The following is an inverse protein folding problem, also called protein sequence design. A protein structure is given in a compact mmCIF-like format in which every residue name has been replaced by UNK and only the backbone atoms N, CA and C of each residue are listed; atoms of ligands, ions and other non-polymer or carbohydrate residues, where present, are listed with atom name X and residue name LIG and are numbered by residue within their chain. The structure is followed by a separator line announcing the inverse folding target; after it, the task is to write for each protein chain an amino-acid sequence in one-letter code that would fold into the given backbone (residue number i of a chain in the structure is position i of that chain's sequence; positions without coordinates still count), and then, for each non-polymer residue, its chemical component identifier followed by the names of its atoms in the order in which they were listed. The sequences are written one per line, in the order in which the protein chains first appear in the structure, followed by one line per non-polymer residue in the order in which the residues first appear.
data_IF_739123780524
#
_entry.id   IF_739123780524
#
_cell.length_a   1.000
_cell.length_b   1.000
_cell.length_c   1.000
_cell.angle_alpha   90.00
_cell.angle_beta   90.00
_cell.angle_gamma   90.00
#
_symmetry.space_group_name_H-M   'P 1'
#
loop_
_entity.id
_entity.type
_entity.pdbx_description
1 polymer ?
#
# COMPACT_ATOMS: atom_id res chain seq x y z
N UNK A 1 -10.63 10.31 18.51
CA UNK A 1 -10.75 9.26 17.36
C UNK A 1 -9.77 9.22 16.56
N UNK A 2 -8.93 8.51 15.87
CA UNK A 2 -8.25 8.66 14.90
C UNK A 2 -9.06 8.51 13.65
N UNK A 3 -9.15 9.71 12.88
CA UNK A 3 -9.66 9.66 11.78
C UNK A 3 -8.62 8.72 10.62
N UNK A 4 -9.50 7.69 10.71
CA UNK A 4 -8.82 6.76 9.27
C UNK A 4 -8.79 7.74 7.95
N UNK A 5 -7.26 8.31 7.25
CA UNK A 5 -7.16 8.44 6.70
C UNK A 5 -7.29 7.85 5.45
N UNK A 6 -9.16 7.59 4.84
CA UNK A 6 -9.50 7.54 3.74
C UNK A 6 -8.85 8.11 2.73
N UNK A 7 -8.62 7.08 1.05
CA UNK A 7 -8.21 7.77 0.21
C UNK A 7 -9.23 8.29 -0.80
N UNK A 8 -9.43 9.39 -0.93
CA UNK A 8 -10.67 9.55 -1.59
C UNK A 8 -10.15 9.96 -2.98
N UNK A 9 -11.62 9.80 -4.24
CA UNK A 9 -10.80 9.64 -5.46
C UNK A 9 -10.03 10.67 -6.04
N UNK A 10 -10.61 11.72 -5.52
CA UNK A 10 -9.91 13.21 -5.82
C UNK A 10 -8.26 13.03 -5.50
N UNK A 11 -7.98 12.55 -4.30
CA UNK A 11 -6.40 11.90 -4.05
C UNK A 11 -6.02 11.00 -4.41
N UNK A 12 -6.11 10.47 -5.43
CA UNK A 12 -5.87 9.18 -5.82
C UNK A 12 -5.85 9.36 -7.33
N UNK A 13 -6.74 10.44 -7.57
CA UNK A 13 -5.96 11.21 -9.22
C UNK A 13 -4.79 12.06 -9.07
N UNK A 14 -4.75 12.94 -8.02
CA UNK A 14 -3.76 14.11 -7.77
C UNK A 14 -2.41 13.13 -7.75
N UNK A 15 -2.71 11.84 -7.18
CA UNK A 15 -1.95 10.97 -6.92
C UNK A 15 -1.09 10.48 -8.25
N UNK A 16 -1.67 9.78 -8.92
CA UNK A 16 -1.81 9.28 -10.19
C UNK A 16 -0.90 10.44 -11.45
N UNK A 17 -1.81 11.54 -11.58
CA UNK A 17 -1.22 12.35 -12.22
C UNK A 17 0.58 13.30 -11.53
N UNK A 18 0.77 13.53 -10.34
CA UNK A 18 1.78 13.87 -9.30
C UNK A 18 3.01 12.46 -10.00
N UNK A 19 2.53 11.18 -9.97
CA UNK A 19 3.47 10.59 -10.88
C UNK A 19 3.71 10.25 -11.94
N UNK A 20 2.91 10.82 -12.85
CA UNK A 20 2.87 11.02 -14.21
C UNK A 20 3.69 12.45 -14.36
N UNK A 21 3.24 13.39 -14.00
CA UNK A 21 4.08 14.55 -14.25
C UNK A 21 5.55 14.88 -13.65
N UNK A 22 5.95 13.88 -12.64
CA UNK A 22 7.49 13.47 -12.38
C UNK A 22 8.26 12.88 -12.77
N UNK A 23 7.99 12.27 -13.99
CA UNK A 23 8.23 10.92 -14.58
C UNK A 23 8.34 9.69 -14.45
N UNK A 24 7.82 9.31 -13.29
CA UNK A 24 8.14 8.17 -12.34
C UNK A 24 7.90 7.01 -13.78
N UNK A 25 9.08 6.56 -13.78
CA UNK A 25 9.55 5.39 -14.56
C UNK A 25 9.41 4.23 -13.03
N UNK A 26 9.11 2.77 -13.81
CA UNK A 26 9.00 1.85 -13.02
C UNK A 26 10.28 1.54 -12.06
N UNK A 27 11.03 1.99 -12.61
CA UNK A 27 12.65 1.57 -11.76
C UNK A 27 13.09 2.80 -10.89
N UNK A 28 12.15 3.90 -10.70
CA UNK A 28 12.49 5.37 -10.00
C UNK A 28 11.62 6.34 -9.76
N UNK A 29 10.49 5.82 -9.32
CA UNK A 29 10.04 7.36 -9.12
C UNK A 29 10.71 7.87 -7.73
N UNK A 30 10.55 9.14 -8.08
CA UNK A 30 10.99 10.29 -6.97
C UNK A 30 9.62 10.99 -6.44
N UNK A 31 9.70 9.76 -4.69
CA UNK A 31 8.52 10.11 -3.97
C UNK A 31 8.91 11.18 -3.09
N UNK A 32 9.75 12.00 -3.34
CA UNK A 32 9.94 13.15 -2.24
C UNK A 32 9.44 14.37 -3.21
N UNK A 33 9.56 14.17 -4.66
CA UNK A 33 9.01 15.64 -5.63
C UNK A 33 7.01 14.90 -5.18
N UNK A 34 6.80 13.81 -5.50
CA UNK A 34 5.30 13.70 -5.12
C UNK A 34 4.68 14.00 -3.86
N UNK A 35 5.39 13.43 -2.80
CA UNK A 35 5.05 14.20 -1.05
C UNK A 35 4.70 15.43 -1.91
N UNK A 36 5.82 16.56 -2.38
CA UNK A 36 5.52 17.96 -2.23
C UNK A 36 4.91 18.13 -2.94
N UNK A 37 4.23 17.57 -4.52
CA UNK A 37 2.70 18.60 -5.14
C UNK A 37 1.63 17.87 -4.43
N UNK A 38 1.83 16.42 -3.66
CA UNK A 38 0.94 16.15 -2.82
C UNK A 38 0.34 17.21 -1.76
N UNK A 39 1.04 17.56 -1.27
CA UNK A 39 1.41 18.31 0.28
C UNK A 39 0.91 20.11 -0.64
N UNK A 40 1.33 20.31 -2.20
CA UNK A 40 0.65 21.43 -2.52
C UNK A 40 -0.23 21.86 -2.75
N UNK A 41 -0.92 20.49 -3.10
CA UNK A 41 -2.39 20.07 -3.40
C UNK A 41 -3.45 20.07 -1.76
N UNK A 42 -2.81 19.84 -1.19
CA UNK A 42 -3.58 20.31 0.66
C UNK A 42 -3.67 19.13 0.93
N UNK A 43 -3.27 17.94 0.51
CA UNK A 43 -3.35 16.62 1.04
C UNK A 43 -1.70 16.22 2.04
N UNK A 44 -2.14 15.84 3.25
CA UNK A 44 -1.25 15.78 4.63
C UNK A 44 -1.32 14.19 4.37
N UNK A 45 -0.98 13.21 3.53
CA UNK A 45 -0.45 11.82 3.42
C UNK A 45 1.06 12.20 3.17
N UNK A 46 1.50 10.61 4.43
CA UNK A 46 2.87 10.61 4.31
C UNK A 46 3.68 9.95 3.07
N UNK A 47 4.86 10.39 2.95
CA UNK A 47 5.68 10.19 1.17
C UNK A 47 5.50 8.32 1.90
N UNK A 48 5.33 7.76 3.19
CA UNK A 48 5.06 6.44 2.79
C UNK A 48 3.96 5.95 2.63
N UNK A 49 2.97 6.52 2.66
CA UNK A 49 1.33 6.18 2.68
C UNK A 49 1.32 6.61 0.76
N UNK A 50 1.77 7.37 0.52
CA UNK A 50 1.89 7.69 -0.83
C UNK A 50 2.61 6.50 -2.14
N UNK A 51 3.48 6.19 -1.36
CA UNK A 51 4.28 4.80 -2.03
C UNK A 51 3.10 3.44 -1.99
N UNK A 52 3.24 3.48 -0.47
CA UNK A 52 2.28 2.13 -0.90
C UNK A 52 1.11 2.13 -1.16
N UNK A 53 0.35 3.28 -1.14
CA UNK A 53 -1.34 3.63 -1.86
C UNK A 53 -0.98 2.78 -3.45
N UNK A 54 0.06 3.64 -4.08
CA UNK A 54 0.35 3.77 -5.19
C UNK A 54 0.42 2.60 -5.94
N UNK A 55 1.41 1.88 -5.18
CA UNK A 55 2.11 0.38 -5.50
C UNK A 55 1.01 -0.57 -5.01
N UNK A 56 0.66 -0.61 -3.85
CA UNK A 56 0.11 -1.78 -3.36
C UNK A 56 -1.35 -1.40 -4.02
N UNK A 57 -2.45 -0.54 -4.16
CA UNK A 57 -3.55 -0.44 -4.23
C UNK A 57 -3.99 0.14 -5.96
N UNK A 58 -3.51 1.37 -6.60
CA UNK A 58 -3.22 1.39 -7.56
C UNK A 58 -3.33 0.82 -8.68
N UNK A 59 -1.77 0.48 -8.40
CA UNK A 59 -0.95 -0.71 -9.66
C UNK A 59 -1.68 -1.59 -9.39
N UNK A 60 -1.86 -2.64 -8.51
CA UNK A 60 -2.40 -3.66 -8.44
C UNK A 60 -3.55 -3.72 -8.85
N UNK A 61 -4.55 -2.89 -8.75
CA UNK A 61 -5.69 -3.32 -9.53
C UNK A 61 -5.89 -2.92 -10.73
N UNK A 62 -5.00 -2.02 -11.32
CA UNK A 62 -4.90 -2.25 -12.71
C UNK A 62 -4.36 -2.65 -13.07
N UNK A 63 -3.42 -3.41 -12.59
CA UNK A 63 -3.03 -4.97 -12.88
C UNK A 63 -3.67 -5.88 -13.29
N UNK A 64 -5.11 -6.22 -12.39
CA UNK A 64 -5.84 -6.63 -12.11
C UNK A 64 -7.14 -6.91 -13.35
N UNK A 65 -7.27 -5.50 -13.79
CA UNK A 65 -8.73 -4.81 -14.66
C UNK A 65 -8.18 -5.09 -16.05
N UNK A 66 -6.57 -5.19 -16.10
CA UNK A 66 -5.63 -5.11 -18.17
C UNK A 66 -5.30 -6.37 -18.10
N UNK A 67 -5.11 -7.47 -17.14
CA UNK A 67 -4.73 -8.60 -17.28
C UNK A 67 -2.86 -8.71 -17.73
N UNK A 68 -2.40 -7.46 -17.00
CA UNK A 68 -0.74 -7.52 -17.50
C UNK A 68 -0.20 -8.68 -16.74
N UNK A 69 0.76 -9.01 -17.79
CA UNK A 69 1.63 -10.21 -16.80
C UNK A 69 2.61 -9.52 -16.01
N UNK A 70 2.79 -10.17 -14.97
CA UNK A 70 3.85 -9.91 -14.33
C UNK A 70 4.81 -9.56 -14.67
N UNK A 71 5.43 -8.31 -14.50
CA UNK A 71 6.84 -8.53 -14.85
C UNK A 71 7.03 -6.82 -15.82
N UNK A 72 5.89 -6.39 -16.30
CA UNK A 72 6.35 -5.62 -17.39
C UNK A 72 6.17 -3.82 -16.58
N UNK A 73 5.33 -4.00 -14.70
CA UNK A 73 5.38 -3.20 -14.36
C UNK A 73 5.88 -3.08 -12.67
N UNK A 74 6.70 -4.44 -12.58
CA UNK A 74 6.66 -5.26 -11.27
C UNK A 74 8.03 -4.38 -10.64
N UNK A 75 7.54 -3.17 -9.53
CA UNK A 75 8.46 -3.19 -8.79
C UNK A 75 9.08 -4.64 -7.93
N UNK A 76 10.23 -5.28 -8.33
CA UNK A 76 10.58 -6.39 -7.00
C UNK A 76 10.65 -5.52 -5.76
N UNK A 77 9.26 -6.66 -4.93
CA UNK A 77 9.53 -6.27 -3.84
C UNK A 77 10.44 -5.98 -2.77
N UNK A 78 11.43 -5.13 -2.33
CA UNK A 78 12.54 -5.11 -1.54
C UNK A 78 11.90 -6.19 -0.48
N UNK A 79 12.90 -7.85 -0.48
CA UNK A 79 12.97 -8.55 0.66
C UNK A 79 12.60 -7.70 2.07
N UNK A 80 11.49 -7.56 2.71
CA UNK A 80 11.53 -7.80 3.90
C UNK A 80 12.31 -8.65 4.71
N UNK A 81 12.73 -8.24 5.67
CA UNK A 81 14.32 -9.42 6.13
C UNK A 81 13.30 -9.64 7.34
N UNK A 82 13.43 -11.51 6.85
CA UNK A 82 12.90 -12.51 7.76
C UNK A 82 13.61 -12.57 8.92
N UNK A 83 12.58 -11.58 10.23
CA UNK A 83 13.05 -11.64 11.40
C UNK A 83 12.39 -12.57 12.79
N UNK A 84 12.43 -13.88 12.43
CA UNK A 84 11.80 -15.02 13.30
C UNK A 84 11.85 -14.60 14.96
N UNK A 85 10.90 -14.47 15.71
CA UNK A 85 10.68 -14.91 16.98
C UNK A 85 9.73 -15.72 17.60
N UNK A 86 10.18 -16.55 18.11
CA UNK A 86 9.06 -17.58 18.56
C UNK A 86 8.33 -17.54 19.56
N UNK A 87 7.12 -18.10 19.91
CA UNK A 87 6.34 -18.97 21.20
C UNK A 87 6.28 -18.10 22.43
N UNK A 88 4.97 -17.86 23.06
CA UNK A 88 4.70 -18.08 23.95
C UNK A 88 3.09 -18.07 24.20
N UNK A 89 2.32 -18.70 24.94
CA UNK A 89 1.21 -19.51 25.23
C UNK A 89 0.81 -19.00 26.54
N UNK A 90 -0.24 -18.49 26.52
CA UNK A 90 -1.36 -18.17 28.01
C UNK A 90 -2.37 -16.94 27.81
N UNK A 91 -3.58 -17.89 27.68
CA UNK A 91 -4.69 -17.08 28.37
C UNK A 91 -5.94 -18.02 27.63
N UNK A 92 -6.55 -19.07 28.36
CA UNK A 92 -7.46 -19.61 28.51
C UNK A 92 -8.80 -18.63 28.49
N UNK A 93 -9.92 -18.73 27.36
CA UNK A 93 -10.76 -19.60 28.14
C UNK A 93 -12.31 -19.20 27.19
N UNK A 94 -12.84 -20.40 26.51
CA UNK A 94 -14.64 -20.59 26.23
C UNK A 94 -14.11 -22.10 25.57
N UNK A 95 -14.71 -22.63 25.95
CA UNK A 95 -15.04 -24.42 26.21
C UNK A 95 -16.79 -24.65 26.60
N UNK A 96 -17.31 -25.12 26.08
CA UNK A 96 -17.89 -25.95 26.27
C UNK A 96 -18.74 -26.83 25.66
N UNK A 97 -17.90 -27.89 25.01
CA UNK A 97 -17.70 -29.13 24.75
C UNK A 97 -19.26 -30.10 24.51
N UNK A 98 -20.45 -30.54 23.17
CA UNK A 98 -20.54 -32.20 23.18
C UNK A 98 -20.47 -32.91 21.94
N UNK A 99 -20.13 -34.27 22.34
CA UNK A 99 -19.97 -35.44 21.58
C UNK A 99 -21.00 -35.49 20.58
N UNK A 100 -20.21 -36.57 19.17
CA UNK A 100 -20.95 -37.79 19.18
C UNK A 100 -21.19 -37.17 17.63
N UNK A 101 -21.35 -38.56 16.24
CA UNK A 101 -20.98 -39.91 16.65
C UNK A 101 -20.01 -40.40 15.00
#
# INVERSE_FOLDING_TARGET
MPVSKKWDIRAELDLCMAVIQTGGSTSSYKWPAIHEIMRQLGHDFTKDAVSQHFTKVILRDFKARHGLPPGKLDMEPLASPKGKRKTDEHARACLPQKRAK
#
